data_IF_148836296206
#
_entry.id   IF_148836296206
#
_cell.length_a   1.000
_cell.length_b   1.000
_cell.length_c   1.000
_cell.angle_alpha   90.00
_cell.angle_beta   90.00
_cell.angle_gamma   90.00
#
_symmetry.space_group_name_H-M   'P 1'
#
loop_
_entity.id
_entity.type
_entity.pdbx_description
1 polymer ?
#
# COMPACT_ATOMS: atom_id res chain seq x y z
N UNK A 1 19.29 18.64 -4.82
CA UNK A 1 20.42 17.65 -4.79
C UNK A 1 19.77 16.48 -4.19
N UNK A 2 19.18 16.27 -2.76
CA UNK A 2 18.27 15.07 -2.50
C UNK A 2 17.01 14.57 -3.46
N UNK A 3 16.52 15.28 -4.25
CA UNK A 3 15.46 14.98 -4.96
C UNK A 3 15.89 13.93 -6.06
N UNK A 4 17.02 14.40 -6.84
CA UNK A 4 17.85 13.50 -8.29
C UNK A 4 18.29 12.21 -7.28
N UNK A 5 18.68 12.88 -6.45
CA UNK A 5 19.59 11.63 -5.54
C UNK A 5 18.35 9.74 -5.12
N UNK A 6 17.05 10.20 -4.83
CA UNK A 6 15.90 9.73 -4.91
C UNK A 6 15.31 9.13 -6.22
N UNK A 7 15.16 9.94 -7.17
CA UNK A 7 14.98 9.58 -8.31
C UNK A 7 15.45 8.76 -9.03
N UNK A 8 17.04 8.89 -8.67
CA UNK A 8 18.29 8.24 -9.22
C UNK A 8 18.03 6.66 -8.66
N UNK A 9 17.71 6.87 -7.41
CA UNK A 9 17.68 5.36 -6.61
C UNK A 9 16.27 4.69 -7.14
N UNK A 10 15.22 5.06 -7.30
CA UNK A 10 13.79 4.36 -7.97
C UNK A 10 13.55 3.97 -9.25
N UNK A 11 14.77 4.32 -10.32
CA UNK A 11 15.88 4.05 -11.43
C UNK A 11 17.00 2.74 -11.16
N UNK A 12 17.24 2.46 -10.10
CA UNK A 12 18.42 1.67 -9.76
C UNK A 12 17.74 0.33 -9.89
N UNK A 13 18.13 -0.72 -10.38
CA UNK A 13 17.97 -2.17 -9.93
C UNK A 13 18.50 -2.57 -8.40
N UNK A 14 20.00 -2.65 -7.99
CA UNK A 14 20.29 -2.47 -6.77
C UNK A 14 19.93 -1.63 -5.60
N UNK A 15 19.34 -0.60 -5.84
CA UNK A 15 18.60 -0.19 -4.65
C UNK A 15 16.99 -0.39 -4.69
N UNK A 16 17.11 -0.48 -5.73
CA UNK A 16 15.04 -1.45 -5.71
C UNK A 16 15.49 -2.73 -4.92
N UNK A 17 16.25 -3.77 -5.52
CA UNK A 17 15.99 -5.04 -4.78
C UNK A 17 16.79 -4.91 -3.36
N UNK A 18 17.75 -3.96 -2.91
CA UNK A 18 17.87 -3.36 -1.24
C UNK A 18 16.05 -3.30 -0.95
N UNK A 19 15.84 -2.20 -0.99
CA UNK A 19 14.16 -1.95 -0.85
C UNK A 19 13.19 -2.92 -0.48
N UNK A 20 13.31 -4.12 -1.74
CA UNK A 20 12.70 -4.89 -1.42
C UNK A 20 12.67 -5.97 -0.66
N UNK A 21 14.09 -6.08 -0.31
CA UNK A 21 15.00 -7.44 0.90
C UNK A 21 14.49 -6.06 2.11
N UNK A 22 14.77 -4.71 2.29
CA UNK A 22 13.97 -4.38 3.51
C UNK A 22 12.23 -4.62 4.20
N UNK A 23 11.77 -4.40 2.93
CA UNK A 23 10.10 -4.66 2.79
C UNK A 23 9.53 -6.35 2.89
N UNK A 24 10.60 -7.08 2.83
CA UNK A 24 10.20 -8.00 3.05
C UNK A 24 10.51 -8.26 4.63
N UNK A 25 11.35 -7.66 5.45
CA UNK A 25 11.80 -8.24 6.65
C UNK A 25 10.63 -7.04 7.78
N UNK A 26 10.30 -5.57 6.85
CA UNK A 26 8.81 -4.91 7.18
C UNK A 26 7.50 -5.90 7.69
N UNK A 27 7.19 -6.62 6.03
CA UNK A 27 5.68 -7.61 6.41
C UNK A 27 6.07 -8.44 7.64
N UNK A 28 7.20 -9.20 7.61
CA UNK A 28 7.28 -10.23 8.18
C UNK A 28 6.86 -10.12 9.40
N UNK A 29 7.35 -8.77 10.34
CA UNK A 29 7.41 -8.20 11.43
C UNK A 29 5.69 -7.58 11.45
N UNK A 30 5.51 -7.15 10.60
CA UNK A 30 3.46 -6.29 10.72
C UNK A 30 2.81 -7.81 11.09
N UNK A 31 3.56 -9.06 9.93
CA UNK A 31 2.31 -10.20 10.20
C UNK A 31 2.76 -10.90 11.55
N UNK A 32 3.49 -10.86 12.26
CA UNK A 32 4.06 -11.70 13.37
C UNK A 32 3.52 -10.65 14.58
N UNK A 33 3.13 -9.25 14.13
CA UNK A 33 2.85 -8.06 15.58
C UNK A 33 0.67 -8.96 15.61
N UNK A 34 0.59 -8.77 13.83
CA UNK A 34 -0.97 -8.91 13.96
C UNK A 34 -1.14 -10.33 14.41
N UNK A 35 -0.75 -11.35 14.21
CA UNK A 35 -0.88 -12.77 15.21
C UNK A 35 -0.75 -12.67 16.24
N UNK A 36 -0.36 -11.40 17.33
CA UNK A 36 -0.77 -11.75 18.09
C UNK A 36 -2.64 -11.64 19.16
N UNK A 37 -3.43 -11.10 18.04
CA UNK A 37 -4.40 -10.89 18.08
C UNK A 37 -5.03 -12.10 17.85
N UNK A 38 -6.54 -12.09 18.10
CA UNK A 38 -7.85 -13.31 17.09
C UNK A 38 -8.05 -12.48 16.07
N UNK A 39 -8.83 -13.14 15.32
CA UNK A 39 -9.58 -12.41 14.03
C UNK A 39 -10.12 -11.38 14.42
N UNK A 40 -11.35 -11.36 15.60
CA UNK A 40 -11.72 -9.83 15.94
C UNK A 40 -12.92 -9.77 14.63
N UNK A 41 -13.69 -10.52 14.38
CA UNK A 41 -14.57 -10.57 13.26
C UNK A 41 -15.12 -9.17 13.03
N UNK A 42 -15.76 -8.80 14.15
CA UNK A 42 -16.15 -7.50 14.77
C UNK A 42 -15.70 -6.09 14.05
N UNK A 43 -14.50 -6.32 13.53
CA UNK A 43 -13.68 -5.28 13.30
C UNK A 43 -14.29 -5.03 11.31
N UNK A 44 -14.46 -5.73 10.95
CA UNK A 44 -14.66 -6.14 9.73
C UNK A 44 -15.88 -6.36 9.49
N UNK A 45 -16.74 -7.07 10.04
CA UNK A 45 -18.69 -7.08 9.92
C UNK A 45 -18.80 -4.99 9.74
N UNK A 46 -19.87 -4.81 8.76
CA UNK A 46 -20.76 -3.90 8.50
C UNK A 46 -21.94 -3.48 9.65
N UNK A 47 -21.62 -4.54 10.84
CA UNK A 47 -22.18 -4.37 11.90
C UNK A 47 -22.70 -2.65 12.26
N UNK A 48 -21.74 -1.67 12.26
CA UNK A 48 -21.61 -0.35 12.69
C UNK A 48 -22.12 0.20 11.64
N UNK A 49 -22.62 0.07 10.50
CA UNK A 49 -23.07 0.47 9.39
C UNK A 49 -23.81 2.02 9.58
N UNK A 50 -24.68 1.85 10.79
CA UNK A 50 -25.29 2.61 11.38
C UNK A 50 -24.71 4.08 11.83
N UNK A 51 -23.35 4.00 12.36
CA UNK A 51 -22.28 4.63 13.16
C UNK A 51 -21.49 5.10 12.06
N UNK A 52 -21.23 4.45 11.49
CA UNK A 52 -19.97 4.74 10.45
C UNK A 52 -20.35 4.13 9.09
N UNK A 53 -20.55 4.52 8.01
CA UNK A 53 -21.08 4.35 7.02
C UNK A 53 -19.94 2.92 6.23
N UNK A 54 -19.90 2.04 6.88
CA UNK A 54 -18.85 1.32 6.50
C UNK A 54 -18.59 0.19 8.18
N UNK A 55 -17.47 -0.66 8.14
CA UNK A 55 -16.75 -1.43 8.94
C UNK A 55 -15.77 -0.23 9.81
N UNK A 56 -15.08 -0.62 11.18
CA UNK A 56 -14.80 -0.13 11.72
C UNK A 56 -13.06 -0.57 11.24
N UNK A 57 -12.49 -1.39 10.88
CA UNK A 57 -11.80 -1.30 9.80
C UNK A 57 -11.50 -0.03 8.88
N UNK A 58 -12.04 -0.22 7.86
CA UNK A 58 -12.35 0.60 6.98
C UNK A 58 -12.37 2.21 7.86
N UNK A 59 -13.22 2.53 8.70
CA UNK A 59 -13.39 4.04 9.31
C UNK A 59 -11.68 4.06 9.77
N UNK A 60 -11.21 3.26 10.24
CA UNK A 60 -10.07 3.67 11.36
C UNK A 60 -8.55 3.66 9.94
N UNK A 61 -8.63 3.07 8.74
CA UNK A 61 -8.04 3.39 7.33
C UNK A 61 -8.53 4.94 6.88
N UNK A 62 -9.62 5.08 6.73
CA UNK A 62 -9.84 6.61 6.17
C UNK A 62 -9.34 7.75 7.04
N UNK A 63 -9.62 7.36 8.40
CA UNK A 63 -8.98 8.50 9.06
C UNK A 63 -7.61 8.49 9.44
N UNK A 64 -7.04 7.72 9.11
CA UNK A 64 -5.22 7.18 9.59
C UNK A 64 -5.02 8.08 7.92
N UNK A 65 -5.32 7.52 6.69
CA UNK A 65 -5.17 7.91 6.03
C UNK A 65 -5.05 9.51 5.64
N UNK A 66 -6.28 10.00 5.83
CA UNK A 66 -6.68 11.35 5.81
C UNK A 66 -5.59 12.69 6.61
N UNK A 67 -5.39 11.68 7.75
CA UNK A 67 -4.46 11.89 8.40
C UNK A 67 -3.04 12.18 7.91
N UNK A 68 -2.61 11.18 7.22
CA UNK A 68 -1.22 11.08 6.68
C UNK A 68 -1.26 11.33 5.19
N UNK A 69 -2.62 11.91 4.95
CA UNK A 69 -2.35 13.20 3.47
C UNK A 69 -1.95 14.30 3.94
N UNK A 70 -2.54 14.93 4.93
CA UNK A 70 -2.03 16.27 5.33
C UNK A 70 -0.84 16.24 5.82
N UNK A 71 -0.31 15.05 6.28
CA UNK A 71 1.18 15.18 6.10
C UNK A 71 2.33 14.89 4.96
N UNK A 72 1.33 14.66 3.46
CA UNK A 72 2.19 14.40 2.63
C UNK A 72 2.58 13.11 2.28
N UNK A 73 2.26 12.10 2.98
CA UNK A 73 2.15 10.71 2.69
C UNK A 73 2.07 10.54 1.00
N UNK A 74 0.92 10.71 0.52
CA UNK A 74 0.63 10.23 -0.96
C UNK A 74 1.25 11.10 -1.93
N UNK A 75 2.07 11.99 -1.53
CA UNK A 75 2.39 12.98 -2.52
C UNK A 75 3.61 11.68 -3.18
N UNK A 76 4.20 10.75 -2.47
CA UNK A 76 5.24 10.23 -2.72
C UNK A 76 4.23 8.73 -3.93
N UNK A 77 5.24 9.20 -5.20
CA UNK A 77 4.98 7.80 -6.04
C UNK A 77 4.59 5.99 -5.21
N UNK A 78 5.73 5.69 -4.60
CA UNK A 78 6.36 4.92 -3.99
C UNK A 78 4.57 4.29 -2.75
N UNK A 79 4.01 5.52 -2.30
CA UNK A 79 2.49 5.30 -1.51
C UNK A 79 1.38 4.92 -2.36
N UNK A 80 0.62 4.42 -1.93
CA UNK A 80 -0.58 4.18 -3.05
C UNK A 80 -1.89 3.94 -1.23
N UNK A 81 -2.94 5.07 -1.48
CA UNK A 81 -4.25 4.82 -0.44
C UNK A 81 -5.27 4.01 -0.31
N UNK A 82 -5.81 3.45 0.40
CA UNK A 82 -6.61 2.66 0.15
C UNK A 82 -7.85 3.19 -0.54
N UNK A 83 -8.03 4.04 0.22
CA UNK A 83 -9.30 4.77 0.03
C UNK A 83 -8.89 6.81 -0.63
N UNK A 84 -8.67 6.34 -1.93
CA UNK A 84 -8.63 7.67 -2.35
C UNK A 84 -9.31 8.93 -2.52
N UNK A 85 -10.32 8.46 -2.80
CA UNK A 85 -11.37 9.35 -2.79
C UNK A 85 -11.63 10.00 -1.42
N UNK A 86 -11.33 11.70 -1.89
CA UNK A 86 -11.85 12.62 -0.85
C UNK A 86 -10.70 12.76 -0.23
N UNK A 87 -9.06 12.44 -0.15
CA UNK A 87 -8.23 12.55 0.38
C UNK A 87 -8.16 14.34 0.94
N UNK A 88 -7.29 14.89 1.80
CA UNK A 88 -7.24 16.57 1.88
C UNK A 88 -5.85 16.60 1.46
N UNK A 89 -5.64 17.65 0.90
CA UNK A 89 -4.13 18.22 0.55
C UNK A 89 -3.37 18.09 1.52
N UNK A 90 -2.23 18.41 0.91
CA UNK A 90 -0.92 18.28 1.97
C UNK A 90 -1.04 19.64 2.85
N UNK A 91 -0.65 19.40 4.34
CA UNK A 91 -0.41 20.89 4.57
C UNK A 91 0.83 21.91 4.20
N UNK A 92 1.77 20.96 4.01
CA UNK A 92 3.21 21.69 3.89
C UNK A 92 3.35 21.73 2.74
N UNK A 93 3.90 22.72 1.50
CA UNK A 93 4.42 22.42 0.09
C UNK A 93 5.05 21.17 -0.10
N UNK A 94 4.22 20.73 -1.34
CA UNK A 94 4.95 19.11 -2.07
C UNK A 94 6.35 20.33 -2.57
N UNK A 95 7.50 19.34 -2.57
CA UNK A 95 8.56 19.70 -3.63
C UNK A 95 8.34 19.51 -5.12
N UNK A 96 8.65 20.01 -5.47
CA UNK A 96 8.87 19.75 -7.55
C UNK A 96 10.01 18.56 -7.99
N UNK A 97 9.11 17.43 -7.69
CA UNK A 97 9.41 15.98 -8.64
C UNK A 97 9.21 15.46 -9.67
N UNK A 98 10.40 15.42 -10.05
CA UNK A 98 10.59 14.97 -12.00
C UNK A 98 9.26 13.82 -11.56
N UNK A 99 8.46 13.01 -12.20
CA UNK A 99 8.00 12.08 -12.16
C UNK A 99 8.41 10.73 -12.95
N UNK A 100 9.27 9.77 -12.27
CA UNK A 100 9.84 8.67 -12.76
C UNK A 100 8.59 7.78 -12.93
N UNK A 101 7.89 7.48 -12.75
CA UNK A 101 6.90 6.14 -13.88
C UNK A 101 5.88 7.24 -14.95
N UNK A 102 5.23 6.22 -16.27
CA UNK A 102 4.43 7.12 -17.05
C UNK A 102 3.30 7.23 -16.47
N UNK A 103 2.41 8.27 -16.81
CA UNK A 103 1.29 8.82 -15.99
C UNK A 103 0.31 7.24 -15.62
N UNK A 104 -0.16 6.75 -16.64
CA UNK A 104 -0.93 5.65 -16.43
C UNK A 104 -0.63 4.19 -15.98
N UNK A 105 0.98 4.25 -15.79
CA UNK A 105 1.50 3.46 -14.67
C UNK A 105 1.49 4.10 -12.68
N UNK A 106 1.71 5.24 -12.78
CA UNK A 106 1.71 6.36 -11.58
C UNK A 106 0.22 5.65 -11.31
N UNK A 107 -1.01 5.79 -12.27
CA UNK A 107 -2.26 5.82 -11.65
C UNK A 107 -2.97 4.55 -11.53
N UNK A 108 -2.15 3.31 -11.99
CA UNK A 108 -2.51 1.65 -11.45
C UNK A 108 -2.61 1.95 -9.62
N UNK A 109 -4.03 1.57 -9.65
CA UNK A 109 -4.16 0.98 -7.72
C UNK A 109 -4.45 -0.46 -7.87
N UNK A 110 -4.16 -1.01 -6.58
CA UNK A 110 -4.90 -2.81 -6.75
C UNK A 110 -5.22 -2.30 -5.34
N UNK A 111 -5.46 -1.72 -4.19
CA UNK A 111 -5.10 -1.40 -3.13
C UNK A 111 -6.68 -2.72 -2.60
N UNK A 112 -7.91 -2.02 -3.02
CA UNK A 112 -8.86 -2.64 -3.19
C UNK A 112 -8.66 -4.79 -3.48
N UNK A 113 -8.02 -4.64 -4.41
CA UNK A 113 -7.95 -6.67 -4.49
C UNK A 113 -6.41 -6.92 -2.96
N UNK A 114 -5.97 -5.96 -2.42
CA UNK A 114 -4.67 -6.22 -1.27
C UNK A 114 -5.85 -6.54 -0.22
N UNK A 115 -6.60 -5.78 -0.28
CA UNK A 115 -7.43 -5.64 1.25
C UNK A 115 -8.37 -6.49 1.54
N UNK A 116 -8.83 -6.47 -0.21
CA UNK A 116 -10.38 -7.38 -0.16
C UNK A 116 -10.30 -8.76 -0.41
N UNK A 117 -9.49 -9.10 -1.29
CA UNK A 117 -8.61 -10.78 -1.42
C UNK A 117 -7.85 -11.18 -1.25
N UNK A 118 -6.42 -10.63 -1.20
CA UNK A 118 -5.65 -11.25 0.02
C UNK A 118 -5.28 -10.69 0.96
N UNK A 119 -5.65 -9.43 1.48
CA UNK A 119 -5.55 -9.78 2.99
C UNK A 119 -6.65 -10.13 3.69
N UNK A 120 -7.70 -9.68 3.76
CA UNK A 120 -9.09 -10.30 4.37
C UNK A 120 -9.22 -11.77 4.62
N UNK A 121 -9.08 -11.76 3.05
CA UNK A 121 -10.16 -13.49 2.19
C UNK A 121 -8.58 -14.66 2.49
N UNK A 122 -7.67 -14.37 2.45
CA UNK A 122 -6.67 -15.57 2.20
C UNK A 122 -5.52 -15.45 3.48
N UNK A 123 -4.73 -14.40 3.76
CA UNK A 123 -3.79 -14.29 4.73
C UNK A 123 -4.36 -13.69 5.93
N UNK A 124 -5.76 -12.76 6.19
CA UNK A 124 -5.66 -13.21 7.56
C UNK A 124 -6.26 -14.47 8.50
N UNK A 125 -6.82 -15.32 7.72
CA UNK A 125 -7.31 -16.22 8.53
C UNK A 125 -6.47 -17.88 8.71
N UNK A 126 -5.29 -17.25 7.77
CA UNK A 126 -3.26 -18.11 8.01
C UNK A 126 -2.80 -17.79 9.32
N UNK A 127 -3.33 -16.22 9.31
CA UNK A 127 -2.08 -15.98 10.48
C UNK A 127 -3.05 -15.85 12.06
N UNK A 128 -3.62 -15.25 11.91
CA UNK A 128 -4.76 -15.21 13.08
C UNK A 128 -5.53 -16.38 13.54
N UNK A 129 -5.88 -16.72 14.98
CA UNK A 129 -6.72 -17.81 15.25
C UNK A 129 -7.89 -17.18 15.39
N UNK A 130 -9.13 -17.92 15.23
CA UNK A 130 -10.73 -17.39 15.35
C UNK A 130 -10.87 -17.30 16.81
N UNK A 131 -12.11 -15.95 16.72
CA UNK A 131 -12.67 -15.92 18.23
C UNK A 131 -12.39 -13.98 18.16
N UNK A 132 -12.67 -13.27 19.40
CA UNK A 132 -12.76 -12.10 19.64
C UNK A 132 -11.88 -12.25 21.20
N UNK A 133 -10.79 -10.89 21.19
CA UNK A 133 -10.67 -10.70 23.03
C UNK A 133 -10.86 -9.34 23.20
N UNK A 134 -11.47 -8.53 22.33
CA UNK A 134 -12.38 -7.11 22.49
C UNK A 134 -10.96 -6.24 21.84
N UNK A 135 -9.65 -6.66 21.72
CA UNK A 135 -8.48 -5.99 21.60
C UNK A 135 -8.57 -4.93 19.80
N UNK A 136 -10.01 -4.16 19.57
CA UNK A 136 -10.19 -4.11 17.57
C UNK A 136 -9.39 -2.92 17.70
N UNK A 137 -8.83 -1.95 18.80
CA UNK A 137 -8.12 -0.89 18.29
C UNK A 137 -6.80 -1.36 17.86
N UNK A 138 -6.15 -1.35 18.54
CA UNK A 138 -4.69 -2.30 18.24
C UNK A 138 -4.51 -3.62 17.06
N UNK A 139 -5.57 -4.21 16.90
CA UNK A 139 -6.04 -5.29 15.94
C UNK A 139 -5.99 -4.38 14.40
N UNK A 140 -6.85 -3.23 14.91
CA UNK A 140 -7.02 -2.44 13.18
C UNK A 140 -5.76 -2.05 12.57
N UNK A 141 -4.84 -1.42 13.82
CA UNK A 141 -3.78 -0.45 13.69
C UNK A 141 -2.51 -1.41 13.51
N UNK A 142 -2.67 -2.51 13.35
CA UNK A 142 -1.86 -3.75 12.64
C UNK A 142 -2.17 -4.23 11.39
N UNK A 143 -3.47 -4.45 11.21
CA UNK A 143 -3.86 -4.77 10.31
C UNK A 143 -3.31 -3.61 8.84
N UNK A 144 -3.84 -2.32 9.67
CA UNK A 144 -2.78 -0.82 8.46
C UNK A 144 -1.73 -1.52 8.69
N UNK A 145 -0.84 -1.64 9.67
CA UNK A 145 0.09 -1.70 9.12
C UNK A 145 0.72 -2.93 8.25
N UNK A 146 0.32 -4.06 8.52
CA UNK A 146 0.17 -5.29 7.44
C UNK A 146 -0.08 -4.86 5.41
N UNK A 147 -1.46 -3.85 6.11
CA UNK A 147 -2.00 -3.35 4.35
C UNK A 147 -1.01 -2.69 3.66
N UNK A 148 -0.67 -1.06 4.67
CA UNK A 148 0.55 -0.59 4.36
C UNK A 148 1.75 -1.12 3.77
N UNK A 149 2.30 -2.00 4.29
CA UNK A 149 3.16 -2.76 4.47
C UNK A 149 3.00 -3.62 2.54
N UNK A 150 2.19 -4.34 2.42
CA UNK A 150 2.06 -5.15 1.73
C UNK A 150 1.64 -4.33 0.42
N UNK A 151 1.13 -3.09 0.09
CA UNK A 151 0.44 -2.34 -0.73
C UNK A 151 2.13 -1.54 -1.48
N UNK A 152 2.94 -1.19 -0.54
CA UNK A 152 3.61 -0.29 -1.02
C UNK A 152 4.72 -1.51 -1.36
N UNK A 153 5.00 -2.88 -0.70
CA UNK A 153 6.32 -4.04 -1.83
C UNK A 153 5.17 -4.60 -3.01
N UNK A 154 4.22 -4.72 -3.08
CA UNK A 154 2.97 -5.03 -4.41
C UNK A 154 3.49 -4.22 -5.64
N UNK A 155 3.02 -3.05 -4.82
CA UNK A 155 3.22 -1.17 -6.04
C UNK A 155 4.43 -1.33 -6.59
N UNK A 156 5.27 -1.60 -5.89
CA UNK A 156 6.64 -1.19 -6.27
C UNK A 156 7.41 -2.09 -6.98
N UNK A 157 6.27 -2.81 -8.10
CA UNK A 157 6.48 -3.68 -8.97
C UNK A 157 6.38 -2.58 -10.76
N UNK A 158 5.67 -1.54 -10.23
CA UNK A 158 5.62 -0.46 -11.23
C UNK A 158 7.13 0.30 -11.11
N UNK A 159 8.12 0.33 -10.44
CA UNK A 159 9.44 0.55 -10.59
C UNK A 159 9.69 -0.21 -11.16
N UNK A 160 10.18 -1.36 -10.89
CA UNK A 160 10.79 -2.62 -11.30
C UNK A 160 9.95 -2.57 -12.80
N UNK A 161 8.77 -2.95 -13.17
CA UNK A 161 8.87 -2.91 -14.80
C UNK A 161 9.35 -1.26 -15.55
N UNK A 162 9.22 -0.12 -14.87
CA UNK A 162 9.67 1.01 -16.00
C UNK A 162 11.46 0.58 -15.64
N UNK A 163 12.09 0.37 -14.73
CA UNK A 163 13.46 0.38 -14.93
C UNK A 163 13.41 -0.86 -15.83
N UNK A 164 13.20 -1.89 -15.86
CA UNK A 164 13.25 -3.30 -16.78
C UNK A 164 12.71 -2.64 -18.62
N UNK A 165 11.90 -1.70 -18.60
CA UNK A 165 11.37 -1.65 -19.80
C UNK A 165 12.59 -0.03 -20.06
N UNK A 166 12.66 0.25 -19.44
CA UNK A 166 14.12 1.60 -20.06
C UNK A 166 15.41 0.52 -20.43
N UNK A 167 15.63 0.00 -20.07
CA UNK A 167 17.04 -1.29 -20.36
C UNK A 167 16.53 -1.78 -21.46
N UNK A 168 15.53 -2.56 -21.74
CA UNK A 168 15.12 -3.26 -23.51
C UNK A 168 13.55 -3.38 -23.01
N UNK A 169 13.88 -2.15 -23.94
CA UNK A 169 11.88 -2.10 -24.43
C UNK A 169 11.92 -2.46 -25.82
N UNK A 170 12.51 -3.01 -26.31
CA UNK A 170 12.14 -4.09 -27.47
C UNK A 170 12.11 -5.46 -27.12
N UNK A 171 12.07 -6.03 -25.82
CA UNK A 171 11.49 -7.63 -25.11
C UNK A 171 9.61 -6.75 -24.85
N UNK A 172 9.69 -5.89 -24.51
CA UNK A 172 8.58 -5.78 -24.49
C UNK A 172 6.85 -4.90 -25.30
N UNK A 173 7.46 -4.27 -25.94
CA UNK A 173 6.98 -3.43 -27.16
C UNK A 173 6.20 -4.37 -28.00
N UNK A 174 6.41 -5.07 -28.66
CA UNK A 174 5.80 -6.33 -29.49
C UNK A 174 4.36 -6.66 -28.52
N UNK A 175 4.66 -7.27 -27.12
CA UNK A 175 3.40 -7.76 -26.61
C UNK A 175 2.62 -6.67 -25.98
N UNK A 176 3.10 -5.32 -25.30
CA UNK A 176 2.25 -4.67 -25.60
C UNK A 176 1.40 -3.77 -26.69
N UNK A 177 1.95 -3.71 -27.94
CA UNK A 177 1.28 -3.10 -28.71
C UNK A 177 0.06 -4.32 -29.39
N UNK A 178 0.20 -5.71 -29.09
CA UNK A 178 -0.41 -6.57 -29.37
C UNK A 178 -1.85 -6.64 -28.94
N UNK A 179 -2.36 -5.87 -27.62
CA UNK A 179 -3.29 -5.69 -26.33
C UNK A 179 -3.81 -4.24 -26.48
N UNK A 180 -3.33 -3.43 -27.20
CA UNK A 180 -3.66 -2.16 -27.63
C UNK A 180 -4.84 -2.62 -28.85
#
# INVERSE_FOLDING_TARGET
MADCERADSLLNLDSLRKSLVRQEDSIVFCLIERSKYPINSGLYDDKYSDRFSSSLLEFFIKESEALQAKAGRYTSEEENAFFPDNLPSPILPSHDHTPVLHPQGASININDKILNELYLKNLLPLIAGEGSDGNYAPTAASDLNCLQALSKRIHLGKFVAEVKFRDAPDDYIPAIRAKV
#
